data_IF_161639815909
#
_entry.id   IF_161639815909
#
_cell.length_a   1.000
_cell.length_b   1.000
_cell.length_c   1.000
_cell.angle_alpha   90.00
_cell.angle_beta   90.00
_cell.angle_gamma   90.00
#
_symmetry.space_group_name_H-M   'P 1'
#
loop_
_entity.id
_entity.type
_entity.pdbx_description
1 polymer ?
#
# COMPACT_ATOMS: atom_id res chain seq x y z
N UNK A 1 27.29 28.19 -24.08
CA UNK A 1 25.86 27.39 -23.92
C UNK A 1 25.14 27.65 -25.06
N UNK A 2 25.15 26.46 -25.91
CA UNK A 2 24.80 26.36 -27.45
C UNK A 2 23.06 26.01 -27.17
N UNK A 3 22.02 26.64 -27.99
CA UNK A 3 20.91 26.43 -28.27
C UNK A 3 20.12 25.12 -29.19
N UNK A 4 19.79 24.03 -28.39
CA UNK A 4 19.12 23.13 -29.37
C UNK A 4 17.81 23.32 -30.34
N UNK A 5 17.55 23.10 -31.37
CA UNK A 5 16.88 23.77 -31.95
C UNK A 5 14.77 22.67 -31.83
N UNK A 6 14.24 23.36 -32.39
CA UNK A 6 13.10 22.48 -32.59
C UNK A 6 13.00 21.99 -33.65
N UNK A 7 13.01 20.38 -33.03
CA UNK A 7 12.37 19.44 -34.65
C UNK A 7 10.88 19.35 -34.54
N UNK A 8 10.72 19.42 -35.89
CA UNK A 8 8.86 19.59 -36.33
C UNK A 8 8.74 18.22 -35.74
N UNK A 9 7.12 17.92 -35.14
CA UNK A 9 6.37 16.76 -35.06
C UNK A 9 6.07 16.28 -37.03
N UNK A 10 6.15 15.22 -36.84
CA UNK A 10 5.74 13.94 -37.84
C UNK A 10 4.92 13.30 -37.05
N UNK A 11 3.75 13.00 -37.57
CA UNK A 11 2.30 12.71 -37.40
C UNK A 11 2.22 11.28 -37.61
N UNK A 12 1.76 10.33 -36.56
CA UNK A 12 2.16 8.83 -36.82
C UNK A 12 1.19 8.25 -37.87
N UNK A 13 0.39 8.90 -38.65
CA UNK A 13 -0.14 8.37 -39.42
C UNK A 13 0.62 8.10 -40.55
N UNK A 14 2.14 8.74 -40.89
CA UNK A 14 2.94 8.89 -42.00
C UNK A 14 3.60 7.40 -41.89
N UNK A 15 4.04 6.81 -41.03
CA UNK A 15 5.19 5.36 -40.87
C UNK A 15 4.02 4.23 -40.80
N UNK A 16 2.77 4.10 -41.06
CA UNK A 16 1.74 2.83 -40.86
C UNK A 16 1.61 2.54 -42.46
N UNK A 17 2.15 3.74 -43.84
CA UNK A 17 1.84 3.22 -44.71
C UNK A 17 3.31 2.39 -45.28
N UNK A 18 4.56 2.64 -44.56
CA UNK A 18 5.86 1.72 -45.40
C UNK A 18 5.65 0.54 -44.94
N UNK A 19 4.90 -0.04 -44.31
CA UNK A 19 5.04 -1.18 -43.36
C UNK A 19 3.58 -2.15 -44.08
N UNK A 20 2.61 -1.51 -45.12
CA UNK A 20 1.72 -2.37 -45.90
C UNK A 20 2.55 -3.16 -47.21
N UNK A 21 4.02 -2.92 -47.32
CA UNK A 21 4.25 -3.26 -48.64
C UNK A 21 4.41 -4.70 -48.55
N UNK A 22 5.06 -5.73 -47.73
CA UNK A 22 5.57 -7.11 -48.11
C UNK A 22 5.07 -8.34 -47.44
N UNK A 23 3.73 -9.31 -47.66
CA UNK A 23 4.18 -10.49 -46.86
C UNK A 23 3.13 -11.03 -47.86
N UNK A 24 3.35 -11.73 -49.20
CA UNK A 24 2.50 -12.81 -49.47
C UNK A 24 2.90 -13.54 -49.38
N UNK A 25 2.54 -14.72 -48.81
CA UNK A 25 3.24 -16.04 -48.54
C UNK A 25 2.12 -16.92 -47.92
N UNK A 26 1.08 -17.99 -48.80
CA UNK A 26 0.21 -18.64 -48.63
C UNK A 26 0.70 -19.65 -47.16
N UNK A 27 0.65 -20.26 -45.89
CA UNK A 27 0.73 -22.35 -45.32
C UNK A 27 -0.50 -22.25 -45.20
N UNK A 28 -1.16 -23.16 -46.30
CA UNK A 28 -2.89 -23.80 -45.85
C UNK A 28 -2.13 -24.52 -44.82
N UNK A 29 -2.67 -24.72 -43.55
CA UNK A 29 -3.06 -26.06 -42.33
C UNK A 29 -4.24 -26.14 -41.97
N UNK A 30 -5.26 -27.42 -42.49
CA UNK A 30 -6.23 -27.75 -42.30
C UNK A 30 -5.86 -29.10 -40.91
N UNK A 31 -5.88 -28.40 -39.19
CA UNK A 31 -6.30 -29.83 -38.66
C UNK A 31 -7.72 -29.41 -37.78
N UNK A 32 -8.20 -30.06 -38.34
CA UNK A 32 -9.79 -30.64 -37.23
C UNK A 32 -9.37 -31.53 -36.13
N UNK A 33 -9.81 -31.24 -34.76
CA UNK A 33 -10.31 -32.15 -33.70
C UNK A 33 -10.04 -31.22 -32.55
N UNK A 34 -12.00 -30.71 -32.41
CA UNK A 34 -12.72 -31.73 -31.25
C UNK A 34 -12.86 -31.74 -29.73
N UNK A 35 -13.43 -31.32 -29.34
CA UNK A 35 -13.50 -31.47 -27.60
C UNK A 35 -13.48 -30.52 -26.96
N UNK A 36 -14.46 -30.03 -26.12
CA UNK A 36 -14.15 -29.81 -24.57
C UNK A 36 -14.24 -27.95 -24.32
N UNK A 37 -15.48 -27.45 -24.61
CA UNK A 37 -16.09 -26.33 -23.58
C UNK A 37 -16.57 -27.01 -22.44
N UNK A 38 -15.69 -26.32 -21.01
CA UNK A 38 -16.64 -26.30 -19.65
C UNK A 38 -16.84 -25.23 -19.54
N UNK A 39 -17.82 -24.11 -19.76
CA UNK A 39 -18.48 -23.15 -18.90
C UNK A 39 -19.09 -24.25 -17.11
N UNK A 40 -18.14 -23.26 -16.53
CA UNK A 40 -18.27 -23.06 -15.26
C UNK A 40 -19.85 -22.22 -14.77
N UNK A 41 -21.27 -22.68 -14.65
CA UNK A 41 -21.95 -22.02 -14.83
C UNK A 41 -22.15 -22.02 -12.69
N UNK A 42 -22.29 -21.02 -12.56
CA UNK A 42 -22.20 -20.79 -10.51
C UNK A 42 -23.82 -20.72 -10.55
N UNK A 43 -24.50 -22.09 -9.93
CA UNK A 43 -26.25 -22.15 -10.09
C UNK A 43 -26.36 -21.53 -8.37
N UNK A 44 -27.13 -20.55 -8.09
CA UNK A 44 -27.54 -20.06 -7.23
C UNK A 44 -28.20 -20.49 -6.05
N UNK A 45 -27.50 -20.31 -5.05
CA UNK A 45 -28.25 -20.73 -3.47
C UNK A 45 -29.23 -20.05 -3.28
N UNK A 46 -30.78 -20.41 -2.94
CA UNK A 46 -31.68 -19.98 -2.50
C UNK A 46 -31.59 -19.88 -0.63
N UNK A 47 -31.71 -18.79 -0.09
CA UNK A 47 -31.77 -18.55 0.77
C UNK A 47 -33.30 -18.50 1.26
N UNK A 48 -33.91 -19.26 1.95
CA UNK A 48 -35.59 -19.12 1.84
C UNK A 48 -35.15 -18.15 3.55
N UNK A 49 -35.96 -16.91 3.16
CA UNK A 49 -36.47 -15.87 4.21
C UNK A 49 -37.65 -16.69 5.09
N UNK A 50 -37.40 -16.56 6.60
CA UNK A 50 -38.55 -17.38 7.24
C UNK A 50 -38.69 -15.87 7.71
N UNK A 51 -40.44 -15.56 7.68
CA UNK A 51 -41.08 -14.64 8.09
C UNK A 51 -41.45 -14.48 9.65
N UNK A 52 -40.65 -12.89 10.24
CA UNK A 52 -41.19 -12.69 11.18
C UNK A 52 -42.82 -13.00 11.57
N UNK A 53 -42.67 -13.28 12.61
CA UNK A 53 -44.54 -13.54 13.41
C UNK A 53 -44.10 -12.76 15.20
N UNK A 54 -45.00 -11.61 15.45
CA UNK A 54 -45.17 -11.03 16.83
C UNK A 54 -46.23 -12.01 17.39
N UNK A 55 -45.85 -11.85 18.30
CA UNK A 55 -46.55 -12.56 19.80
C UNK A 55 -46.12 -11.82 21.08
N UNK A 56 -46.87 -10.75 21.44
CA UNK A 56 -46.73 -10.30 23.47
C UNK A 56 -47.67 -11.17 24.35
N UNK A 57 -47.25 -10.64 25.32
CA UNK A 57 -48.00 -11.13 26.56
C UNK A 57 -47.61 -12.50 27.25
N UNK A 58 -47.34 -12.92 28.43
CA UNK A 58 -47.59 -12.28 29.87
C UNK A 58 -47.00 -13.00 30.68
N UNK A 59 -46.41 -11.71 31.67
CA UNK A 59 -46.00 -11.72 33.11
C UNK A 59 -45.42 -12.94 34.05
N UNK A 60 -45.12 -13.10 34.87
CA UNK A 60 -44.91 -13.40 36.17
C UNK A 60 -44.33 -15.18 36.54
N UNK A 61 -42.88 -15.18 36.91
CA UNK A 61 -42.88 -15.70 38.33
C UNK A 61 -41.24 -15.66 38.90
N UNK A 62 -41.31 -14.74 39.45
CA UNK A 62 -40.42 -14.17 40.60
C UNK A 62 -39.33 -15.78 41.02
N UNK A 63 -38.48 -15.94 40.65
CA UNK A 63 -37.31 -16.84 41.51
C UNK A 63 -35.81 -15.92 42.00
N UNK A 64 -36.01 -16.07 43.02
CA UNK A 64 -34.92 -15.17 43.73
C UNK A 64 -33.62 -16.59 43.37
N UNK A 65 -32.22 -16.13 42.82
CA UNK A 65 -31.21 -16.61 43.72
C UNK A 65 -29.87 -15.58 43.52
N UNK A 66 -29.16 -15.65 44.34
CA UNK A 66 -28.01 -14.49 44.09
C UNK A 66 -27.03 -14.82 43.60
N UNK A 67 -26.43 -13.45 42.84
CA UNK A 67 -24.67 -13.46 42.93
C UNK A 67 -24.95 -11.75 42.45
N UNK A 68 -24.29 -10.78 43.21
CA UNK A 68 -24.38 -9.68 42.84
C UNK A 68 -23.51 -9.55 41.91
N UNK A 69 -23.34 -9.34 40.91
CA UNK A 69 -22.26 -7.51 40.07
C UNK A 69 -20.61 -7.99 40.02
N UNK A 70 -20.68 -8.35 38.95
CA UNK A 70 -19.68 -7.50 38.09
C UNK A 70 -19.51 -8.24 36.60
N UNK A 71 -19.69 -8.06 36.10
CA UNK A 71 -19.10 -8.15 34.36
C UNK A 71 -19.20 -7.20 34.08
N UNK A 72 -17.55 -6.79 34.21
CA UNK A 72 -16.71 -5.22 33.67
C UNK A 72 -16.58 -6.08 32.12
N UNK A 73 -16.24 -5.38 31.29
CA UNK A 73 -15.49 -5.78 30.16
C UNK A 73 -14.14 -5.45 30.19
N UNK A 74 -13.35 -6.33 30.42
CA UNK A 74 -11.97 -6.21 30.48
C UNK A 74 -11.47 -5.73 29.23
N UNK A 75 -11.34 -4.12 29.13
CA UNK A 75 -10.62 -3.55 28.61
C UNK A 75 -9.43 -3.19 29.73
N UNK A 76 -8.58 -4.22 30.26
CA UNK A 76 -7.02 -4.05 30.59
C UNK A 76 -6.45 -3.60 29.81
N UNK A 77 -5.34 -1.92 29.04
CA UNK A 77 -4.63 -2.14 28.59
C UNK A 77 -3.45 -2.77 29.31
N UNK A 78 -3.19 -3.41 28.63
CA UNK A 78 -1.50 -4.32 29.33
C UNK A 78 -0.73 -3.11 29.41
N UNK A 79 0.25 -3.15 30.20
CA UNK A 79 1.39 -2.69 30.90
C UNK A 79 1.07 -1.19 31.54
N UNK A 80 1.22 -0.82 32.69
CA UNK A 80 1.05 -0.24 33.64
C UNK A 80 2.43 -0.63 34.03
N UNK A 81 3.56 -0.95 33.98
CA UNK A 81 4.56 -1.06 35.33
C UNK A 81 5.69 0.10 35.00
N UNK A 82 5.72 1.12 35.75
CA UNK A 82 6.74 1.82 36.48
C UNK A 82 7.45 2.29 35.51
N UNK A 83 7.89 2.23 33.86
CA UNK A 83 8.24 3.04 33.04
C UNK A 83 6.80 3.56 32.40
N UNK A 84 7.33 5.09 31.73
CA UNK A 84 6.37 5.72 30.93
C UNK A 84 6.00 5.14 29.91
N UNK A 85 4.55 4.84 29.50
CA UNK A 85 4.60 4.45 27.97
C UNK A 85 4.54 5.12 26.84
N UNK A 86 4.36 4.85 25.85
CA UNK A 86 4.60 5.70 24.42
C UNK A 86 4.13 7.06 24.40
N UNK A 87 2.52 7.08 24.96
CA UNK A 87 1.67 8.32 24.75
C UNK A 87 2.67 9.62 26.13
N UNK A 88 3.32 8.79 27.32
CA UNK A 88 3.63 10.05 28.22
C UNK A 88 5.03 10.53 27.26
N UNK A 89 6.04 9.49 26.89
CA UNK A 89 7.16 9.99 26.19
C UNK A 89 6.65 11.12 25.17
N UNK A 90 5.96 11.06 24.25
CA UNK A 90 5.65 11.53 23.51
C UNK A 90 4.95 12.96 23.51
N UNK A 91 4.19 12.89 24.42
CA UNK A 91 3.55 13.93 25.49
C UNK A 91 4.50 15.28 25.73
N UNK A 92 5.36 14.46 26.41
CA UNK A 92 7.23 15.28 26.64
C UNK A 92 7.99 15.78 25.28
N UNK A 93 7.75 15.32 24.59
CA UNK A 93 8.55 15.81 23.16
C UNK A 93 8.00 15.74 21.99
N UNK A 94 6.97 17.10 21.63
CA UNK A 94 5.93 17.43 20.59
C UNK A 94 7.02 17.63 19.49
N UNK A 95 8.54 18.12 20.10
CA UNK A 95 8.97 18.69 18.82
C UNK A 95 10.13 18.00 18.40
N UNK A 96 10.18 16.83 19.05
CA UNK A 96 10.82 15.51 18.48
C UNK A 96 10.78 15.52 16.70
N UNK A 97 11.09 15.30 15.67
CA UNK A 97 11.11 15.30 14.27
C UNK A 97 9.96 14.32 13.70
N UNK A 98 10.18 13.00 14.75
CA UNK A 98 9.49 11.96 14.48
C UNK A 98 8.60 11.84 14.98
N UNK A 99 8.17 12.29 16.31
CA UNK A 99 6.83 12.65 17.23
C UNK A 99 6.02 13.88 16.10
N UNK A 100 6.52 15.04 15.70
CA UNK A 100 5.90 15.89 14.85
C UNK A 100 5.49 14.96 13.51
N UNK A 101 6.07 14.71 12.93
CA UNK A 101 5.55 14.10 11.62
C UNK A 101 4.56 13.32 11.62
N UNK A 102 4.03 12.19 12.84
CA UNK A 102 3.29 11.80 12.76
C UNK A 102 1.99 12.69 13.38
N UNK A 103 1.92 13.38 14.11
CA UNK A 103 1.20 14.72 14.56
C UNK A 103 0.57 15.44 13.27
N UNK A 104 1.73 15.91 12.41
CA UNK A 104 1.25 16.73 11.55
C UNK A 104 0.08 16.78 10.44
N UNK A 105 -0.25 15.12 10.22
CA UNK A 105 -0.85 14.54 9.51
C UNK A 105 -0.88 15.07 8.03
N UNK A 106 0.02 15.06 7.58
CA UNK A 106 0.81 15.49 6.49
C UNK A 106 -0.08 14.32 5.45
N UNK A 107 -0.60 14.74 4.62
CA UNK A 107 -0.83 13.79 3.45
C UNK A 107 -0.26 12.96 2.55
N UNK A 108 0.89 13.95 2.37
CA UNK A 108 2.17 13.83 1.58
C UNK A 108 3.25 12.91 2.86
N UNK A 109 3.34 12.58 3.56
CA UNK A 109 3.35 11.31 4.05
C UNK A 109 3.55 9.80 4.67
N UNK A 110 3.75 8.74 4.25
CA UNK A 110 3.20 7.72 4.71
C UNK A 110 2.92 7.38 5.97
N UNK A 111 3.21 7.87 7.12
CA UNK A 111 3.06 7.64 8.42
C UNK A 111 1.17 8.24 8.79
N UNK A 112 1.08 9.23 8.18
CA UNK A 112 -0.36 9.69 7.96
C UNK A 112 -1.63 8.87 7.63
N UNK A 113 -1.31 8.19 6.91
CA UNK A 113 -1.80 6.90 5.95
C UNK A 113 -1.67 5.81 7.52
N UNK A 114 -0.84 5.40 7.78
CA UNK A 114 -1.13 4.75 8.66
C UNK A 114 -1.48 5.26 10.30
N UNK A 115 -1.38 6.16 10.50
CA UNK A 115 -2.01 6.43 11.77
C UNK A 115 -3.78 6.59 11.59
N UNK A 116 -4.05 6.94 10.41
CA UNK A 116 -5.62 6.73 9.58
C UNK A 116 -6.30 5.35 9.76
N UNK A 117 -5.56 4.23 9.81
CA UNK A 117 -5.17 2.95 10.01
C UNK A 117 -5.51 2.47 11.46
N UNK A 118 -4.86 3.05 12.16
CA UNK A 118 -5.00 3.09 13.86
C UNK A 118 -3.76 2.15 14.30
N UNK A 119 -2.32 2.80 13.59
CA UNK A 119 -1.30 2.42 13.54
C UNK A 119 -0.42 3.43 14.44
N UNK A 120 -0.10 3.27 16.00
CA UNK A 120 0.64 3.72 16.55
C UNK A 120 1.91 4.27 16.71
N UNK A 121 2.67 4.09 17.51
CA UNK A 121 4.22 4.52 17.51
C UNK A 121 4.73 3.31 17.97
N UNK A 122 4.51 2.71 19.11
CA UNK A 122 4.47 0.94 19.01
C UNK A 122 3.93 -0.19 18.02
N UNK A 123 3.40 0.59 17.16
CA UNK A 123 3.16 -0.30 16.04
C UNK A 123 4.06 -0.93 15.16
N UNK A 124 5.38 0.13 15.69
CA UNK A 124 6.42 -0.05 14.39
C UNK A 124 7.88 -0.23 15.25
N UNK A 125 7.83 0.83 15.94
CA UNK A 125 9.06 0.88 16.73
C UNK A 125 8.97 0.21 18.69
N UNK A 126 10.01 -0.06 18.68
CA UNK A 126 10.53 -0.94 20.36
C UNK A 126 10.56 -0.14 21.16
N UNK A 127 10.66 -0.66 22.50
CA UNK A 127 10.89 0.17 23.60
C UNK A 127 12.41 1.10 23.96
N UNK A 128 13.39 0.14 22.81
CA UNK A 128 14.80 0.25 22.75
C UNK A 128 14.66 1.85 21.60
N UNK A 129 13.99 2.14 20.83
CA UNK A 129 13.76 3.39 20.32
C UNK A 129 12.44 4.27 20.78
N UNK A 130 11.90 3.97 21.82
CA UNK A 130 11.58 4.76 22.61
C UNK A 130 12.36 5.46 23.49
N UNK A 131 13.57 5.08 23.77
CA UNK A 131 14.49 6.25 24.77
C UNK A 131 14.97 7.38 23.93
N UNK A 132 15.08 6.83 22.66
CA UNK A 132 15.59 8.39 21.76
C UNK A 132 14.52 8.89 21.47
N UNK A 133 13.12 9.07 22.21
CA UNK A 133 12.82 10.17 21.42
C UNK A 133 12.50 11.64 22.29
N UNK A 134 13.20 12.51 21.63
CA UNK A 134 13.32 13.37 21.67
C UNK A 134 14.88 13.97 21.93
N UNK A 135 15.69 12.93 21.37
CA UNK A 135 17.33 13.14 20.98
C UNK A 135 17.26 13.65 19.57
N UNK A 136 16.39 13.19 18.18
CA UNK A 136 16.50 13.58 17.18
C UNK A 136 16.59 15.27 17.22
N UNK A 137 17.37 15.69 16.05
CA UNK A 137 17.12 17.09 15.57
C UNK A 137 16.63 17.33 14.09
N UNK A 138 16.71 16.08 13.60
CA UNK A 138 16.22 15.61 12.57
C UNK A 138 15.54 14.24 11.69
N UNK A 139 14.93 14.49 10.79
CA UNK A 139 14.77 13.09 10.35
C UNK A 139 15.94 12.55 9.13
N UNK A 140 16.08 11.29 9.47
CA UNK A 140 16.73 10.30 8.43
C UNK A 140 16.30 10.12 7.15
N UNK A 141 17.25 10.14 6.16
CA UNK A 141 17.06 9.62 4.52
C UNK A 141 16.63 8.26 4.64
N UNK A 142 15.46 8.26 3.54
CA UNK A 142 14.83 6.61 3.49
C UNK A 142 15.83 5.67 3.73
N UNK A 143 17.19 5.91 2.86
CA UNK A 143 18.32 4.66 2.49
C UNK A 143 18.65 4.30 3.81
N UNK A 144 18.67 4.96 5.00
CA UNK A 144 19.34 4.75 5.99
C UNK A 144 18.05 4.28 7.70
N UNK A 145 16.79 4.31 7.04
CA UNK A 145 15.88 3.69 7.98
C UNK A 145 16.34 2.28 7.75
N UNK A 146 16.32 1.65 9.10
CA UNK A 146 16.47 0.00 9.32
C UNK A 146 15.31 -0.88 9.23
N UNK A 147 14.29 0.06 9.65
CA UNK A 147 13.06 -0.84 10.23
C UNK A 147 12.42 -1.31 8.96
N UNK A 148 12.47 -0.22 8.16
CA UNK A 148 11.30 -1.01 6.73
C UNK A 148 12.05 -2.25 5.60
N UNK A 149 12.38 -3.01 6.66
CA UNK A 149 12.83 -4.20 5.71
C UNK A 149 11.67 -5.27 5.32
N UNK A 150 11.88 -6.08 4.23
CA UNK A 150 10.70 -6.90 3.59
C UNK A 150 10.10 -7.46 4.77
N UNK A 151 10.51 -7.90 5.50
CA UNK A 151 10.15 -8.91 6.41
C UNK A 151 9.40 -8.15 7.64
N UNK A 152 9.73 -6.87 7.66
CA UNK A 152 8.86 -6.22 8.83
C UNK A 152 7.26 -5.44 8.26
N UNK A 153 7.52 -5.21 6.92
CA UNK A 153 6.54 -4.61 6.31
C UNK A 153 5.30 -5.71 5.49
N UNK A 154 5.75 -6.74 5.06
CA UNK A 154 5.17 -8.07 4.71
C UNK A 154 4.64 -8.61 5.55
N UNK A 155 4.68 -8.58 6.72
CA UNK A 155 4.10 -9.77 7.99
C UNK A 155 2.72 -10.00 7.40
N UNK A 156 1.74 -10.95 8.54
CA UNK A 156 0.96 -11.81 7.77
C UNK A 156 -0.71 -11.03 8.09
N UNK A 157 0.06 -10.01 9.29
CA UNK A 157 -0.80 -8.86 9.09
C UNK A 157 -0.76 -7.26 8.70
N UNK A 158 -0.04 -7.32 7.66
CA UNK A 158 -0.04 -5.84 7.29
C UNK A 158 0.10 -5.51 5.64
N UNK A 159 0.98 -5.78 4.91
CA UNK A 159 1.53 -5.93 3.65
C UNK A 159 1.04 -7.00 3.20
N UNK A 160 0.35 -7.76 1.84
CA UNK A 160 0.37 -9.10 0.85
C UNK A 160 1.67 -8.85 -0.39
N UNK A 161 2.70 -9.29 -0.48
CA UNK A 161 3.39 -8.90 -1.87
C UNK A 161 2.51 -9.06 -3.26
N UNK A 162 2.01 -9.64 -3.54
CA UNK A 162 1.15 -10.50 -4.49
C UNK A 162 -0.07 -9.34 -4.62
N UNK A 163 -1.13 -9.00 -3.60
CA UNK A 163 -1.69 -7.69 -4.05
C UNK A 163 -0.75 -6.71 -4.36
N UNK A 164 0.20 -6.16 -3.63
CA UNK A 164 0.74 -5.01 -4.20
C UNK A 164 1.20 -4.75 -5.49
N UNK A 165 2.11 -5.83 -5.83
CA UNK A 165 2.50 -5.72 -7.20
C UNK A 165 0.98 -5.83 -8.40
N UNK A 166 -0.24 -6.15 -7.71
CA UNK A 166 -1.58 -6.32 -8.45
C UNK A 166 -1.89 -4.89 -8.48
N UNK A 167 -1.78 -4.03 -7.95
CA UNK A 167 -2.56 -2.60 -7.25
C UNK A 167 -1.56 -1.72 -7.82
N UNK A 168 -0.14 -1.84 -8.40
CA UNK A 168 0.74 -1.24 -8.38
C UNK A 168 1.05 -0.81 -9.91
N UNK A 169 0.18 -0.04 -10.30
CA UNK A 169 0.75 0.50 -11.98
C UNK A 169 0.65 1.80 -12.42
N UNK A 170 1.99 2.70 -12.73
CA UNK A 170 2.38 3.80 -12.81
C UNK A 170 2.28 4.06 -14.55
N UNK A 171 1.75 5.23 -14.71
CA UNK A 171 1.90 5.55 -16.39
C UNK A 171 3.56 6.02 -16.13
N UNK A 172 4.01 6.02 -17.80
CA UNK A 172 5.36 6.55 -17.92
C UNK A 172 5.61 6.69 -19.68
N UNK A 173 6.66 6.71 -19.85
CA UNK A 173 7.41 7.38 -20.74
C UNK A 173 7.26 5.58 -21.40
N UNK A 174 6.68 5.78 -22.91
CA UNK A 174 6.84 4.88 -24.09
C UNK A 174 7.87 4.82 -24.89
N UNK A 175 8.19 3.11 -24.60
CA UNK A 175 9.76 2.99 -24.99
C UNK A 175 10.06 1.84 -25.95
N UNK A 176 10.74 1.31 -26.52
CA UNK A 176 10.82 -0.09 -27.81
C UNK A 176 10.70 -1.20 -26.58
N UNK A 177 11.39 -1.19 -25.62
CA UNK A 177 11.24 -2.54 -24.72
C UNK A 177 9.70 -2.30 -23.61
N UNK A 178 9.35 -1.26 -23.48
CA UNK A 178 7.77 -1.06 -22.63
C UNK A 178 6.83 0.38 -23.68
N UNK A 179 6.52 -0.70 -24.67
CA UNK A 179 5.63 0.14 -25.61
C UNK A 179 3.97 0.85 -25.00
N UNK A 180 3.55 0.01 -23.92
CA UNK A 180 2.74 0.83 -23.54
C UNK A 180 2.97 1.63 -22.47
N UNK A 181 4.22 2.06 -21.51
CA UNK A 181 4.53 2.63 -21.14
C UNK A 181 3.47 2.75 -19.59
N UNK A 182 3.38 1.71 -18.99
CA UNK A 182 3.19 1.19 -18.01
C UNK A 182 4.21 0.58 -16.89
N UNK A 183 4.62 0.94 -16.10
CA UNK A 183 5.37 0.58 -15.07
C UNK A 183 5.03 -0.35 -13.80
N UNK A 184 5.34 -1.42 -13.13
CA UNK A 184 5.62 -1.71 -11.90
C UNK A 184 6.84 -1.69 -11.17
N UNK A 185 6.73 -0.88 -10.02
CA UNK A 185 7.91 -0.10 -9.25
C UNK A 185 8.36 -1.40 -8.23
N UNK A 186 7.03 -2.24 -8.06
CA UNK A 186 7.32 -3.55 -7.26
C UNK A 186 8.13 -4.74 -8.00
N UNK A 187 8.15 -4.51 -9.25
CA UNK A 187 7.89 -6.06 -10.37
C UNK A 187 8.86 -5.63 -11.38
N UNK A 188 10.22 -5.08 -10.72
CA UNK A 188 11.56 -4.62 -11.86
C UNK A 188 12.73 -5.27 -11.47
N UNK A 189 13.64 -4.93 -12.75
CA UNK A 189 14.60 -5.71 -13.10
C UNK A 189 15.89 -5.49 -11.85
N UNK A 190 15.00 -5.20 -11.08
CA UNK A 190 16.47 -4.68 -10.22
C UNK A 190 16.43 -5.94 -8.69
N UNK A 191 15.19 -6.40 -9.09
CA UNK A 191 14.57 -7.40 -8.13
C UNK A 191 14.05 -6.96 -6.57
N UNK A 192 14.08 -7.80 -5.97
CA UNK A 192 13.59 -7.86 -4.43
C UNK A 192 14.80 -7.11 -3.51
N UNK A 193 13.99 -5.79 -3.65
CA UNK A 193 14.73 -4.33 -2.39
C UNK A 193 13.61 -4.22 -1.18
N UNK A 194 14.54 -3.82 0.02
CA UNK A 194 13.68 -3.41 0.97
C UNK A 194 12.67 -2.00 0.88
N UNK A 195 11.55 -1.83 1.50
CA UNK A 195 10.60 -1.30 1.09
C UNK A 195 11.26 0.21 1.72
N UNK A 196 12.07 0.54 2.76
CA UNK A 196 12.96 1.73 3.09
C UNK A 196 13.59 1.89 1.66
N UNK A 197 13.76 1.58 1.20
CA UNK A 197 15.09 2.37 0.24
C UNK A 197 13.84 2.95 -1.14
N UNK A 198 12.86 3.35 -0.47
CA UNK A 198 11.97 3.99 -1.67
C UNK A 198 10.64 4.80 -0.62
N UNK A 199 10.21 3.92 0.18
CA UNK A 199 9.10 4.40 1.17
C UNK A 199 10.06 5.25 2.26
N UNK A 200 9.59 6.65 2.84
CA UNK A 200 9.86 7.12 3.89
C UNK A 200 8.55 7.40 5.04
N UNK A 201 8.38 7.22 6.19
CA UNK A 201 7.10 7.37 6.79
C UNK A 201 7.44 7.96 7.34
N UNK A 202 7.96 9.21 7.86
CA UNK A 202 8.24 10.39 8.61
C UNK A 202 8.42 11.77 7.74
N UNK A 203 8.99 11.16 6.27
CA UNK A 203 9.91 12.04 5.49
C UNK A 203 8.98 11.84 4.05
N UNK A 204 9.58 12.69 2.98
CA UNK A 204 9.13 12.72 1.75
C UNK A 204 9.66 11.20 0.80
N UNK A 205 8.97 10.56 0.42
CA UNK A 205 9.23 9.37 -0.15
C UNK A 205 9.85 9.50 -1.53
N UNK A 206 10.90 8.71 -1.89
CA UNK A 206 11.61 9.22 -3.46
C UNK A 206 11.60 7.60 -4.38
N UNK A 207 11.61 7.88 -5.48
CA UNK A 207 11.02 7.15 -6.51
C UNK A 207 12.53 6.79 -7.42
N UNK A 208 13.44 6.03 -6.65
CA UNK A 208 15.10 5.88 -7.26
C UNK A 208 15.38 5.66 -9.03
N UNK A 209 13.59 4.90 -9.27
CA UNK A 209 13.47 4.68 -10.48
C UNK A 209 13.57 5.55 -11.41
N UNK A 210 13.15 6.55 -11.02
CA UNK A 210 12.91 7.86 -11.73
C UNK A 210 13.88 8.51 -12.27
N UNK A 211 15.38 8.38 -11.41
CA UNK A 211 16.91 8.64 -11.97
C UNK A 211 17.24 8.67 -13.29
N UNK A 212 16.22 7.13 -13.75
CA UNK A 212 16.78 6.96 -14.84
C UNK A 212 15.61 6.70 -16.20
N UNK A 213 14.08 6.42 -15.48
CA UNK A 213 12.81 6.38 -16.58
C UNK A 213 11.79 7.71 -16.15
N UNK A 214 11.42 8.26 -16.92
CA UNK A 214 10.01 9.08 -16.29
C UNK A 214 9.16 7.96 -15.99
N UNK A 215 8.59 8.37 -14.96
CA UNK A 215 6.95 7.93 -14.64
C UNK A 215 6.53 8.57 -13.89
N UNK A 216 4.48 9.04 -14.21
CA UNK A 216 4.09 9.80 -13.61
C UNK A 216 4.05 8.98 -11.42
N UNK A 217 4.50 9.72 -10.90
CA UNK A 217 4.48 10.09 -9.58
C UNK A 217 3.50 9.92 -8.88
N UNK A 218 3.27 9.23 -7.53
CA UNK A 218 1.81 9.62 -6.36
C UNK A 218 2.11 10.87 -6.31
N UNK A 219 1.10 11.69 -5.84
CA UNK A 219 1.19 12.97 -4.80
C UNK A 219 2.13 12.68 -3.91
N UNK A 220 2.68 13.93 -3.52
CA UNK A 220 3.77 14.01 -2.07
C UNK A 220 5.10 13.26 -2.57
N UNK A 221 5.24 12.59 -3.62
CA UNK A 221 6.64 11.71 -3.80
C UNK A 221 7.58 12.78 -4.65
N UNK A 222 8.96 12.37 -4.12
CA UNK A 222 10.07 12.98 -5.05
C UNK A 222 10.39 12.25 -5.92
N UNK A 223 10.76 13.12 -7.26
CA UNK A 223 10.83 12.71 -8.67
C UNK A 223 11.85 13.23 -9.16
N UNK A 224 13.06 12.93 -9.90
CA UNK A 224 13.94 13.83 -10.84
C UNK A 224 13.59 14.54 -11.66
N UNK A 225 13.35 15.48 -12.15
CA UNK A 225 12.73 16.69 -12.92
C UNK A 225 13.72 16.71 -13.94
#
# INVERSE_FOLDING_TARGET
>A
MPRRNKATRKTVEGLLKDYKGNQKSEVLLLWRGSWGHLVYERKGCKVKAKSMLWGAVTLAMVGAIGALWACSPSSEPLSNTGEAGWDAVIAEHPDDPYVASYEDEDPATLITMHKQLGNTCESCHDDETMKNVGSFTELMAPAEQTIATREFCLNDGCHNWDKIKDTTILDGDNTVYNPEGLYNVHDNHRGDVDCGQCHSMHGQPELNCVQCHYMDLPEGWIGFE
#
